data_IF_559871909361
#
_entry.id   IF_559871909361
#
_cell.length_a   1.000
_cell.length_b   1.000
_cell.length_c   1.000
_cell.angle_alpha   90.00
_cell.angle_beta   90.00
_cell.angle_gamma   90.00
#
_symmetry.space_group_name_H-M   'P 1'
#
loop_
_entity.id
_entity.type
_entity.pdbx_description
1 polymer ?
#
# COMPACT_ATOMS: atom_id res chain seq x y z
N UNK A 1 -9.37 -8.24 -4.45
CA UNK A 1 -8.27 -7.32 -4.43
C UNK A 1 -7.43 -7.56 -4.92
N UNK A 2 -6.27 -6.86 -5.86
CA UNK A 2 -4.98 -6.63 -6.59
C UNK A 2 -4.34 -6.99 -6.06
N UNK A 3 -3.66 -8.73 -6.15
CA UNK A 3 -2.14 -9.35 -5.79
C UNK A 3 -0.79 -8.50 -5.64
N UNK A 4 -0.32 -8.39 -4.66
CA UNK A 4 0.88 -7.33 -4.57
C UNK A 4 1.85 -8.16 -4.06
N UNK A 5 2.91 -8.57 -4.67
CA UNK A 5 4.38 -9.06 -3.85
C UNK A 5 5.27 -7.70 -3.73
N UNK A 6 6.35 -7.75 -3.19
CA UNK A 6 7.10 -6.69 -3.02
C UNK A 6 8.82 -7.42 -2.53
N UNK A 7 9.28 -7.17 -3.36
CA UNK A 7 11.35 -7.25 -3.09
C UNK A 7 11.67 -5.94 -2.68
N UNK A 8 12.10 -6.02 -1.52
CA UNK A 8 12.97 -4.23 -0.62
C UNK A 8 14.27 -4.38 -0.60
N UNK A 9 14.77 -3.35 -1.57
CA UNK A 9 16.20 -2.59 -1.18
C UNK A 9 15.98 -2.41 0.17
N UNK A 10 17.38 -2.84 0.44
CA UNK A 10 17.95 -3.29 2.42
C UNK A 10 17.16 -4.20 2.69
N UNK A 11 16.43 -5.04 2.64
CA UNK A 11 16.38 -6.34 2.61
C UNK A 11 16.43 -7.20 1.80
N UNK A 12 17.13 -6.89 0.78
CA UNK A 12 17.41 -8.07 -0.25
C UNK A 12 16.40 -9.67 -0.46
N UNK A 13 15.23 -9.30 -0.07
CA UNK A 13 14.13 -10.37 -0.33
C UNK A 13 12.94 -9.93 -0.46
N UNK A 14 12.11 -10.53 -0.89
CA UNK A 14 10.31 -10.61 -0.72
C UNK A 14 10.18 -10.33 0.93
N UNK A 15 9.59 -9.07 0.58
CA UNK A 15 8.84 -9.05 2.19
C UNK A 15 7.32 -9.47 1.96
N UNK A 16 6.52 -9.54 3.33
CA UNK A 16 5.28 -10.06 3.48
C UNK A 16 4.45 -8.74 3.10
N UNK A 17 5.29 -7.79 3.63
CA UNK A 17 4.05 -6.33 3.11
C UNK A 17 4.72 -5.22 2.66
N UNK A 18 4.84 -3.72 2.21
CA UNK A 18 5.31 -2.88 1.97
C UNK A 18 4.28 -1.67 1.67
N UNK A 19 4.18 -0.82 2.53
CA UNK A 19 3.41 0.16 2.80
C UNK A 19 3.44 1.40 1.42
N UNK A 20 4.86 1.80 1.11
CA UNK A 20 5.01 2.52 0.31
C UNK A 20 5.19 2.17 -1.24
N UNK A 21 5.36 0.62 -0.98
CA UNK A 21 5.00 -0.22 -2.14
C UNK A 21 3.88 -0.44 -2.87
N UNK A 22 3.24 -0.64 -1.99
CA UNK A 22 1.15 -1.11 -2.45
C UNK A 22 0.92 0.53 -2.28
N UNK A 23 1.43 1.72 -2.16
CA UNK A 23 1.01 2.92 -2.11
C UNK A 23 1.01 3.57 -3.43
N UNK A 24 2.42 3.00 -3.76
CA UNK A 24 2.55 3.43 -5.72
C UNK A 24 1.86 2.60 -6.38
N UNK A 25 1.56 1.21 -6.02
CA UNK A 25 0.76 0.43 -6.98
C UNK A 25 -1.60 0.83 -7.16
N UNK A 26 -1.31 1.62 -6.08
CA UNK A 26 -2.56 1.47 -6.02
C UNK A 26 -2.87 3.00 -7.24
N UNK A 27 -1.58 4.06 -7.00
CA UNK A 27 -1.46 5.47 -7.49
C UNK A 27 -1.09 4.87 -9.47
N UNK A 28 -0.22 3.68 -9.72
CA UNK A 28 -0.46 3.77 -11.16
C UNK A 28 -1.55 2.70 -11.65
N UNK A 29 -2.40 2.25 -10.71
CA UNK A 29 -3.33 1.26 -11.22
C UNK A 29 -4.55 2.06 -11.28
N UNK A 30 -4.80 3.51 -10.55
CA UNK A 30 -5.33 4.32 -10.81
C UNK A 30 -5.12 5.37 -12.01
N UNK A 31 -3.89 5.55 -12.79
CA UNK A 31 -4.16 5.58 -13.73
C UNK A 31 -4.04 4.47 -15.23
N UNK A 32 -4.88 3.51 -14.58
CA UNK A 32 -5.06 2.72 -15.63
C UNK A 32 -6.78 2.38 -15.51
N UNK A 33 -7.43 3.30 -14.60
CA UNK A 33 -8.53 2.77 -14.30
C UNK A 33 -9.57 2.49 -12.64
N UNK A 34 -8.31 2.39 -12.27
CA UNK A 34 -8.59 1.67 -10.82
C UNK A 34 -9.01 3.18 -9.94
N UNK A 35 -10.47 2.84 -9.12
CA UNK A 35 -11.22 4.16 -8.28
C UNK A 35 -10.44 3.86 -6.75
N UNK A 36 -10.39 5.12 -6.45
CA UNK A 36 -10.30 5.36 -4.94
C UNK A 36 -11.71 5.05 -3.79
N UNK A 37 -11.03 4.15 -2.49
CA UNK A 37 -10.23 3.70 -2.52
C UNK A 37 -10.16 2.55 -3.29
N UNK A 38 -8.61 1.65 -3.20
CA UNK A 38 -7.88 0.69 -4.17
C UNK A 38 -7.70 -0.41 -3.20
N UNK A 39 -8.36 -1.48 -2.60
CA UNK A 39 -7.90 -2.68 -1.99
C UNK A 39 -6.91 -3.58 -2.72
N UNK A 40 -5.73 -3.78 -2.39
CA UNK A 40 -4.92 -4.75 -2.60
C UNK A 40 -4.55 -6.03 -1.64
N UNK A 41 -4.03 -7.07 -2.17
CA UNK A 41 -3.75 -7.92 -1.35
C UNK A 41 -2.57 -8.38 -0.86
N UNK A 42 -1.42 -8.22 0.04
CA UNK A 42 0.03 -8.42 0.15
C UNK A 42 0.07 -9.93 0.91
N UNK A 43 1.07 -10.72 1.18
CA UNK A 43 0.60 -11.40 1.75
C UNK A 43 1.00 -11.44 3.76
N UNK A 44 0.74 -10.53 3.78
CA UNK A 44 0.95 -10.08 5.24
C UNK A 44 -0.37 -9.13 5.58
N UNK A 45 -0.96 -9.37 4.33
CA UNK A 45 -2.57 -8.73 4.76
C UNK A 45 -3.16 -7.79 3.84
N UNK A 46 -4.51 -7.66 3.97
CA UNK A 46 -5.31 -6.63 3.29
C UNK A 46 -5.43 -5.00 3.64
N UNK A 47 -4.83 -4.68 2.58
CA UNK A 47 -4.66 -2.99 2.48
C UNK A 47 -5.30 -2.59 1.65
N UNK A 48 -5.56 -1.01 2.09
CA UNK A 48 -6.64 -0.14 1.13
C UNK A 48 -5.87 1.30 0.87
N UNK A 49 -5.64 1.80 -0.21
CA UNK A 49 -5.08 3.11 -0.46
C UNK A 49 -6.52 3.92 -0.97
N UNK A 50 -6.24 5.35 -0.03
CA UNK A 50 -7.42 6.02 -0.31
C UNK A 50 -6.56 7.23 -0.81
N UNK A 51 -7.13 8.32 -1.78
CA UNK A 51 -6.65 8.93 -2.83
C UNK A 51 -7.44 10.03 -3.18
N UNK A 52 -7.20 11.44 -3.46
CA UNK A 52 -8.18 12.18 -4.53
C UNK A 52 -6.89 12.68 -5.61
N UNK A 53 -7.51 12.47 -6.80
CA UNK A 53 -6.60 12.66 -8.36
C UNK A 53 -7.20 14.18 -8.62
N UNK A 54 -6.16 14.92 -8.78
CA UNK A 54 -6.00 16.52 -9.33
C UNK A 54 -6.68 16.32 -10.82
N UNK A 55 -6.59 17.36 -11.54
CA UNK A 55 -7.04 17.72 -13.08
C UNK A 55 -5.29 17.57 -13.58
N UNK A 56 -4.87 17.95 -13.13
CA UNK A 56 -2.94 18.04 -13.55
C UNK A 56 -2.69 16.88 -13.65
N UNK A 57 -3.30 15.69 -13.11
CA UNK A 57 -2.67 14.34 -12.71
C UNK A 57 -2.10 14.07 -11.93
N UNK A 58 -1.87 15.20 -10.80
CA UNK A 58 -1.41 14.69 -9.42
C UNK A 58 -1.98 14.13 -8.10
N UNK A 59 -1.64 13.65 -7.09
CA UNK A 59 -2.39 12.86 -6.07
C UNK A 59 -1.86 13.66 -5.05
N UNK A 60 -3.55 13.70 -3.95
CA UNK A 60 -3.19 14.28 -2.80
C UNK A 60 -4.09 13.32 -1.69
N UNK A 61 -4.17 13.72 -0.63
CA UNK A 61 -5.00 13.03 0.42
C UNK A 61 -4.81 11.28 0.54
N UNK A 62 -3.13 11.21 0.33
CA UNK A 62 -3.15 10.01 0.22
C UNK A 62 -3.10 9.00 1.72
N UNK A 63 -4.14 8.56 1.79
CA UNK A 63 -4.21 7.51 3.06
C UNK A 63 -3.42 6.04 2.91
N UNK A 64 -3.12 4.96 3.44
CA UNK A 64 -2.84 3.95 4.13
C UNK A 64 -3.44 3.22 5.06
N UNK A 65 -4.39 2.03 4.79
CA UNK A 65 -4.96 1.58 6.33
C UNK A 65 -4.66 0.32 5.79
N UNK A 66 -4.76 -0.20 7.15
CA UNK A 66 -4.65 -1.92 7.19
C UNK A 66 -4.45 -2.06 8.78
N UNK A 67 -4.76 -3.89 8.98
CA UNK A 67 -4.81 -3.98 10.23
C UNK A 67 -3.36 -3.77 11.11
N UNK A 68 -3.12 -3.85 12.43
CA UNK A 68 -2.16 -3.80 12.89
C UNK A 68 -2.56 -4.56 14.30
N UNK A 69 -1.56 -5.67 14.70
CA UNK A 69 -1.30 -6.28 15.30
C UNK A 69 -0.25 -5.88 16.69
N UNK A 70 -0.38 -5.64 18.12
CA UNK A 70 0.55 -5.27 18.74
C UNK A 70 0.99 -7.10 19.62
N UNK A 71 2.16 -7.39 19.31
CA UNK A 71 2.84 -8.24 19.28
C UNK A 71 3.93 -8.46 20.72
N UNK A 72 4.13 -7.68 21.51
CA UNK A 72 5.05 -7.84 22.60
C UNK A 72 4.87 -5.99 23.62
N UNK A 73 5.28 -5.82 24.43
CA UNK A 73 5.49 -5.03 24.94
C UNK A 73 6.90 -5.03 26.11
N UNK A 74 8.10 -4.14 26.12
CA UNK A 74 9.27 -4.00 27.05
C UNK A 74 9.81 -2.68 27.28
N UNK A 75 10.84 -2.71 27.58
CA UNK A 75 11.77 -1.67 27.74
C UNK A 75 13.32 -1.73 26.88
N UNK A 76 13.62 -0.87 26.23
CA UNK A 76 15.19 -1.02 25.64
C UNK A 76 16.55 -0.59 26.30
#
# INVERSE_FOLDING_TARGET
PWPVRTYERGVEDETFSCGTGVTAVALAASQRGAASPVRLSTPGGLLEVSFEQRADGSFTNVWLSGPAMRVFQGLL
#
